data_IF_532000328385
#
_entry.id   IF_532000328385
#
_cell.length_a   1.000
_cell.length_b   1.000
_cell.length_c   1.000
_cell.angle_alpha   90.00
_cell.angle_beta   90.00
_cell.angle_gamma   90.00
#
_symmetry.space_group_name_H-M   'P 1'
#
loop_
_entity.id
_entity.type
_entity.pdbx_description
1 polymer ?
#
# COMPACT_ATOMS: atom_id res chain seq x y z
N UNK A 1 -3.66 22.18 2.97
CA UNK A 1 -3.45 21.33 3.94
C UNK A 1 -4.48 20.79 4.03
N UNK A 2 -4.54 18.90 3.73
CA UNK A 2 -5.61 18.13 3.81
C UNK A 2 -5.81 17.69 5.23
N UNK A 3 -6.71 18.17 5.99
CA UNK A 3 -6.80 17.34 6.98
C UNK A 3 -7.81 16.67 6.70
N UNK A 4 -7.74 15.19 7.49
CA UNK A 4 -8.87 14.19 7.93
C UNK A 4 -9.90 14.86 8.71
N UNK A 5 -11.10 14.55 8.70
CA UNK A 5 -12.13 14.90 10.12
C UNK A 5 -12.13 13.81 11.14
N UNK A 6 -12.10 14.18 12.26
CA UNK A 6 -11.70 12.87 13.41
C UNK A 6 -12.99 11.87 13.21
N UNK A 7 -14.43 11.90 13.19
CA UNK A 7 -15.42 11.58 12.55
C UNK A 7 -14.56 10.42 11.51
N UNK A 8 -14.16 10.40 10.06
CA UNK A 8 -13.15 9.53 9.65
C UNK A 8 -12.58 8.49 9.90
N UNK A 9 -11.78 9.15 11.02
CA UNK A 9 -11.32 8.31 11.36
C UNK A 9 -11.71 7.00 12.25
N UNK A 10 -12.43 7.11 13.06
CA UNK A 10 -13.45 6.48 13.76
C UNK A 10 -14.20 5.16 13.39
N UNK A 11 -14.48 5.61 11.42
CA UNK A 11 -15.07 4.60 10.97
C UNK A 11 -14.09 2.95 11.22
N UNK A 12 -15.33 2.20 11.10
CA UNK A 12 -14.71 0.63 10.74
C UNK A 12 -13.87 0.41 9.46
N UNK A 13 -12.70 0.08 9.79
CA UNK A 13 -11.79 -0.58 8.78
C UNK A 13 -10.68 0.97 8.40
N UNK A 14 -11.19 1.78 9.02
CA UNK A 14 -10.10 3.06 9.40
C UNK A 14 -8.54 2.90 9.83
N UNK A 15 -7.56 3.12 8.75
CA UNK A 15 -6.27 2.50 9.21
C UNK A 15 -5.07 3.39 9.07
N UNK A 16 -4.01 3.60 9.64
CA UNK A 16 -2.82 4.51 8.72
C UNK A 16 -2.25 3.52 8.32
N UNK A 17 -1.95 3.89 7.12
CA UNK A 17 -1.08 2.61 6.31
C UNK A 17 0.54 3.48 6.10
N UNK A 18 1.23 3.30 6.72
CA UNK A 18 2.98 3.32 6.20
C UNK A 18 3.41 2.87 5.08
N UNK A 19 3.91 3.60 4.44
CA UNK A 19 4.75 3.04 3.64
C UNK A 19 6.51 3.47 3.62
N UNK A 20 7.31 2.52 3.48
CA UNK A 20 8.77 3.05 4.00
C UNK A 20 9.74 2.69 1.97
N UNK A 21 10.06 3.79 1.94
CA UNK A 21 11.11 4.22 0.45
C UNK A 21 12.29 4.34 0.44
N UNK A 22 12.91 3.48 0.08
CA UNK A 22 14.60 3.86 0.10
C UNK A 22 14.66 5.10 -0.79
N UNK A 23 15.38 6.25 -0.49
CA UNK A 23 15.56 7.48 -0.88
C UNK A 23 16.58 7.70 -1.92
N UNK A 24 16.57 7.79 -3.10
CA UNK A 24 17.47 8.04 -4.32
C UNK A 24 17.44 9.63 -4.50
N UNK A 25 18.70 10.01 -4.83
CA UNK A 25 18.93 11.24 -5.29
C UNK A 25 18.81 11.72 -6.97
N UNK A 26 19.18 10.65 -7.57
CA UNK A 26 19.30 10.42 -8.82
C UNK A 26 18.24 9.91 -9.80
N UNK A 27 17.21 9.16 -9.46
CA UNK A 27 15.95 8.74 -9.36
C UNK A 27 14.78 9.17 -8.56
N UNK A 28 13.48 8.02 -9.29
CA UNK A 28 12.48 7.78 -8.28
C UNK A 28 12.80 6.99 -6.89
N UNK A 29 12.38 7.45 -5.23
CA UNK A 29 12.33 6.46 -4.58
C UNK A 29 11.97 4.95 -4.27
N UNK A 30 12.63 4.19 -4.32
CA UNK A 30 12.22 2.88 -4.56
C UNK A 30 11.37 2.16 -3.29
N UNK A 31 10.50 1.39 -3.71
CA UNK A 31 9.73 0.81 -2.57
C UNK A 31 10.39 -0.66 -1.40
N UNK A 32 10.30 -0.08 -0.65
CA UNK A 32 11.44 -0.83 0.99
C UNK A 32 9.90 -1.83 1.19
N UNK A 33 8.88 -0.88 1.52
CA UNK A 33 7.80 -2.03 2.23
C UNK A 33 6.50 -1.20 2.86
N UNK A 34 5.58 -1.97 2.88
CA UNK A 34 4.78 -0.91 3.92
C UNK A 34 3.98 -2.31 4.63
N UNK A 35 3.07 -0.78 5.81
CA UNK A 35 2.15 -1.68 7.11
C UNK A 35 1.23 -0.90 7.84
N UNK A 36 0.37 -1.42 7.84
CA UNK A 36 -0.80 -1.21 8.11
C UNK A 36 -1.54 -0.92 9.66
N UNK A 37 -1.77 0.16 10.19
CA UNK A 37 -2.20 0.32 11.66
C UNK A 37 -3.80 0.47 11.30
N UNK A 38 -4.73 -0.47 12.09
CA UNK A 38 -5.90 0.03 12.58
C UNK A 38 -6.33 0.88 13.80
N UNK A 39 -7.07 1.92 13.27
CA UNK A 39 -6.82 3.30 14.10
C UNK A 39 -8.10 3.44 14.91
N UNK A 40 -8.54 2.23 15.55
CA UNK A 40 -9.60 1.87 16.32
C UNK A 40 -8.56 1.12 17.61
N UNK A 41 -7.65 1.31 17.83
CA UNK A 41 -6.82 1.24 18.88
C UNK A 41 -6.48 2.10 19.51
N UNK A 42 -6.28 3.08 18.34
CA UNK A 42 -5.34 4.34 18.59
C UNK A 42 -6.25 5.25 19.97
N UNK A 43 -5.15 5.55 21.54
CA UNK A 43 -5.67 6.41 22.20
C UNK A 43 -5.57 7.78 21.30
N UNK A 44 -7.25 8.82 22.51
CA UNK A 44 -7.31 9.56 21.61
C UNK A 44 -7.97 9.58 20.32
N UNK A 45 -8.05 8.41 19.30
CA UNK A 45 -9.33 8.77 18.49
C UNK A 45 -10.44 7.93 18.74
N UNK A 46 -10.22 6.66 19.07
CA UNK A 46 -11.54 6.07 19.40
C UNK A 46 -12.49 6.21 20.67
N UNK A 47 -11.71 7.25 21.84
CA UNK A 47 -12.51 7.65 22.54
C UNK A 47 -12.27 9.24 23.29
N UNK A 48 -13.02 9.99 23.21
CA UNK A 48 -12.69 11.51 23.72
C UNK A 48 -11.80 11.41 24.82
N UNK A 49 -10.70 12.11 24.96
CA UNK A 49 -10.15 12.35 26.64
C UNK A 49 -11.03 12.74 27.36
N UNK A 50 -10.74 11.81 28.43
CA UNK A 50 -11.74 12.51 29.84
C UNK A 50 -10.72 12.82 30.98
N UNK A 51 -10.20 13.78 30.95
CA UNK A 51 -9.32 14.15 31.51
C UNK A 51 -7.97 13.60 32.32
N UNK A 52 -6.96 14.25 31.90
CA UNK A 52 -5.38 13.41 32.94
C UNK A 52 -4.51 12.74 31.47
N UNK A 53 -3.19 13.82 31.10
CA UNK A 53 -2.62 13.78 30.21
C UNK A 53 -2.30 12.25 29.12
N UNK A 54 -1.88 12.41 28.22
CA UNK A 54 -2.14 10.70 27.56
C UNK A 54 -0.58 10.26 27.93
N UNK A 55 -0.78 9.25 28.10
CA UNK A 55 0.94 8.58 29.07
C UNK A 55 0.96 7.75 27.37
N UNK A 56 2.35 8.20 26.96
CA UNK A 56 3.04 7.22 25.78
C UNK A 56 2.27 6.03 26.15
N UNK A 57 1.74 5.13 25.16
CA UNK A 57 1.41 3.37 25.31
C UNK A 57 3.13 3.00 25.32
N UNK A 58 2.70 1.96 25.01
CA UNK A 58 3.92 0.99 24.41
C UNK A 58 4.09 1.15 23.28
N UNK A 59 5.41 0.83 22.00
CA UNK A 59 5.61 0.90 21.00
C UNK A 59 5.06 -0.23 20.58
N UNK A 60 4.52 0.26 19.30
CA UNK A 60 3.48 -0.97 18.16
C UNK A 60 4.95 -1.06 17.15
N UNK A 61 5.36 -2.47 17.72
CA UNK A 61 6.18 -3.08 16.56
C UNK A 61 5.15 -3.41 15.09
N UNK A 62 5.39 -2.99 13.69
CA UNK A 62 4.72 -3.15 13.12
C UNK A 62 5.79 -3.52 11.79
N UNK A 63 5.41 -5.13 11.47
CA UNK A 63 5.90 -6.05 10.16
C UNK A 63 5.87 -5.46 8.87
N UNK A 64 6.77 -4.52 8.30
CA UNK A 64 7.00 -4.63 6.98
C UNK A 64 6.46 -5.22 6.12
N UNK A 65 5.56 -5.53 4.84
CA UNK A 65 5.10 -6.43 3.88
C UNK A 65 5.98 -5.73 2.53
N UNK A 66 6.04 -6.78 1.83
CA UNK A 66 5.99 -6.46 0.50
C UNK A 66 4.91 -6.95 -0.33
N UNK A 67 4.17 -6.06 -0.39
CA UNK A 67 3.12 -6.82 -1.85
C UNK A 67 3.82 -7.19 -2.71
N UNK A 68 4.28 -8.23 -3.12
CA UNK A 68 4.41 -8.01 -4.83
C UNK A 68 3.56 -7.52 -5.50
N UNK A 69 3.77 -6.55 -6.65
CA UNK A 69 2.73 -5.97 -7.39
C UNK A 69 2.08 -7.17 -7.74
N UNK A 70 0.62 -7.12 -7.84
CA UNK A 70 -0.34 -8.47 -8.43
C UNK A 70 -0.51 -7.84 -10.20
N UNK A 71 0.72 -8.07 -10.38
CA UNK A 71 0.83 -8.08 -11.76
C UNK A 71 0.33 -8.91 -12.75
N UNK A 72 -0.11 -10.46 -11.82
CA UNK A 72 -1.00 -11.13 -12.50
C UNK A 72 -2.31 -11.05 -12.19
N UNK A 73 -2.62 -10.26 -11.16
CA UNK A 73 -4.28 -10.01 -10.67
C UNK A 73 -4.06 -8.80 -12.14
N UNK A 74 -3.57 -7.75 -12.39
CA UNK A 74 -3.61 -6.69 -13.02
C UNK A 74 -3.82 -7.02 -14.78
N UNK A 75 -2.81 -8.16 -14.78
CA UNK A 75 -2.53 -8.68 -16.29
C UNK A 75 -3.81 -9.22 -16.53
N UNK A 76 -4.50 -10.28 -15.78
CA UNK A 76 -5.82 -11.05 -16.14
C UNK A 76 -7.01 -9.90 -16.01
N UNK A 77 -6.74 -8.64 -15.51
CA UNK A 77 -8.00 -7.76 -15.69
C UNK A 77 -8.23 -7.33 -16.88
N UNK A 78 -6.60 -7.06 -17.42
CA UNK A 78 -6.91 -6.70 -18.59
C UNK A 78 -6.65 -7.58 -20.01
N UNK A 79 -6.84 -9.04 -19.73
CA UNK A 79 -6.98 -10.26 -20.42
C UNK A 79 -8.30 -10.46 -20.90
N UNK A 80 -9.43 -10.02 -20.15
CA UNK A 80 -10.85 -9.79 -20.29
C UNK A 80 -11.26 -8.68 -20.79
N UNK A 81 -10.88 -7.70 -21.42
CA UNK A 81 -11.05 -6.71 -21.95
C UNK A 81 -11.08 -7.02 -23.60
N UNK A 82 -11.98 -6.34 -24.35
CA UNK A 82 -12.04 -6.81 -25.87
C UNK A 82 -11.31 -5.16 -26.21
N UNK A 83 -10.37 -4.19 -25.69
CA UNK A 83 -10.08 -3.25 -26.34
C UNK A 83 -8.37 -3.98 -26.76
N UNK A 84 -8.23 -3.84 -27.78
CA UNK A 84 -6.70 -3.58 -28.58
C UNK A 84 -5.71 -3.15 -28.22
N UNK A 85 -5.72 -2.42 -27.47
CA UNK A 85 -4.91 -1.52 -26.80
C UNK A 85 -4.35 -2.45 -25.67
N UNK A 86 -5.30 -3.19 -24.35
CA UNK A 86 -5.10 -3.73 -23.28
C UNK A 86 -5.23 -5.18 -23.88
N UNK A 87 -5.13 -6.04 -25.54
CA UNK A 87 -4.88 -7.17 -26.09
C UNK A 87 -3.33 -7.13 -26.00
N UNK A 88 -3.40 -6.06 -27.05
CA UNK A 88 -1.47 -6.01 -27.30
C UNK A 88 -0.80 -5.59 -26.21
N UNK A 89 -0.96 -5.38 -25.19
CA UNK A 89 -0.14 -4.87 -24.00
C UNK A 89 0.46 -6.25 -23.30
N UNK A 90 -0.92 -7.13 -23.38
CA UNK A 90 -0.80 -8.50 -22.44
C UNK A 90 -0.08 -9.35 -23.34
N UNK A 91 -0.38 -9.36 -24.54
CA UNK A 91 0.56 -9.74 -25.53
C UNK A 91 2.20 -9.62 -25.67
N UNK A 92 3.00 -8.32 -25.79
CA UNK A 92 3.85 -7.66 -25.51
C UNK A 92 4.92 -8.19 -24.10
N UNK A 93 3.82 -8.28 -22.91
CA UNK A 93 4.41 -8.74 -21.61
C UNK A 93 4.87 -9.70 -21.26
N UNK A 94 3.78 -10.70 -22.13
CA UNK A 94 4.30 -12.45 -21.79
C UNK A 94 5.24 -12.72 -22.87
N UNK A 95 5.55 -12.03 -23.64
CA UNK A 95 7.10 -12.15 -24.75
C UNK A 95 8.11 -11.68 -24.03
N UNK A 96 8.01 -10.25 -23.49
CA UNK A 96 9.10 -10.34 -22.31
C UNK A 96 9.27 -11.12 -21.12
N UNK A 97 8.48 -11.33 -21.09
CA UNK A 97 8.95 -12.87 -19.52
C UNK A 97 9.28 -14.19 -20.37
N UNK A 98 9.07 -14.63 -21.50
CA UNK A 98 9.56 -15.64 -22.01
C UNK A 98 11.09 -15.24 -22.56
N UNK A 99 11.30 -13.80 -23.22
CA UNK A 99 12.72 -13.69 -23.09
C UNK A 99 13.63 -13.37 -22.37
N UNK A 100 13.07 -12.73 -20.83
CA UNK A 100 14.01 -13.12 -19.69
C UNK A 100 14.06 -14.37 -19.07
N UNK A 101 13.00 -15.43 -19.38
CA UNK A 101 13.66 -16.78 -18.69
C UNK A 101 14.32 -17.74 -19.68
N UNK A 102 14.38 -16.93 -20.76
CA UNK A 102 15.44 -17.71 -21.66
C UNK A 102 17.01 -17.33 -21.51
N UNK A 103 17.38 -16.20 -20.65
CA UNK A 103 18.51 -15.86 -20.85
C UNK A 103 19.08 -16.22 -19.36
N UNK A 104 18.11 -17.04 -18.34
CA UNK A 104 19.02 -17.31 -17.23
C UNK A 104 19.56 -18.96 -17.43
#
# INVERSE_FOLDING_TARGET
HSSVPAEACRRRGACVLFTVMDHDWLSTNDFAGEAALGLGGISGIARPHVGGGMRPGQPITLHLRRPRAQVRSALRMLEGRTSREAQEFVKKLKELEKCMEADL
#
